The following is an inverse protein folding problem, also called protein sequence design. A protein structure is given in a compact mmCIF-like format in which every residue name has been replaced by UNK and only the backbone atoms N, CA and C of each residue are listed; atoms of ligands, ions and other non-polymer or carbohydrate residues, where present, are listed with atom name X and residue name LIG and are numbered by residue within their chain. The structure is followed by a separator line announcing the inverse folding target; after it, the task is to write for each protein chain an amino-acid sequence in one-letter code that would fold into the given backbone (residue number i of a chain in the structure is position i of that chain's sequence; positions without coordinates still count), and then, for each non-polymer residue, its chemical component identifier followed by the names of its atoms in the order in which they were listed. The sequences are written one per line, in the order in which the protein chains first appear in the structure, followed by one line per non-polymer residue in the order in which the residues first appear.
data_IF_519326936089
#
_entry.id   IF_519326936089
#
_cell.length_a   1.000
_cell.length_b   1.000
_cell.length_c   1.000
_cell.angle_alpha   90.00
_cell.angle_beta   90.00
_cell.angle_gamma   90.00
#
_symmetry.space_group_name_H-M   'P 1'
#
loop_
_entity.id
_entity.type
_entity.pdbx_description
1 polymer ?
#
# COMPACT_ATOMS: atom_id res chain seq x y z
N UNK A 1 -56.33 -44.57 27.15
CA UNK A 1 -55.35 -44.31 25.99
C UNK A 1 -55.13 -43.17 25.58
N UNK A 2 -56.59 -42.84 24.64
CA UNK A 2 -56.52 -41.53 23.64
C UNK A 2 -56.08 -40.33 24.66
N UNK A 3 -55.94 -40.33 25.78
CA UNK A 3 -55.79 -38.61 26.58
C UNK A 3 -53.65 -38.94 26.47
N UNK A 4 -53.36 -39.82 26.75
CA UNK A 4 -51.74 -39.82 26.90
C UNK A 4 -51.50 -40.07 25.45
N UNK A 5 -51.44 -40.19 24.65
CA UNK A 5 -51.24 -39.60 23.25
C UNK A 5 -51.30 -38.37 22.74
N UNK A 6 -52.35 -37.70 23.35
CA UNK A 6 -52.52 -35.96 23.29
C UNK A 6 -51.71 -35.02 24.09
N UNK A 7 -51.02 -35.63 25.12
CA UNK A 7 -50.14 -35.08 25.52
C UNK A 7 -48.58 -35.02 25.44
N UNK A 8 -48.17 -36.12 24.91
CA UNK A 8 -47.02 -36.30 24.64
C UNK A 8 -46.57 -36.01 23.06
N UNK A 9 -48.03 -35.42 22.49
CA UNK A 9 -47.78 -34.74 20.91
C UNK A 9 -47.08 -33.45 21.27
N UNK A 10 -47.80 -32.73 22.44
CA UNK A 10 -48.10 -31.39 23.15
C UNK A 10 -46.71 -30.96 23.56
N UNK A 11 -46.09 -31.96 24.58
CA UNK A 11 -44.73 -32.17 25.02
C UNK A 11 -43.63 -31.79 24.27
N UNK A 12 -43.89 -32.65 22.67
CA UNK A 12 -43.00 -32.95 21.90
C UNK A 12 -42.65 -31.58 21.12
N UNK A 13 -43.92 -31.10 20.57
CA UNK A 13 -43.49 -29.71 20.17
C UNK A 13 -42.99 -28.27 21.20
N UNK A 14 -43.53 -28.18 21.89
CA UNK A 14 -42.82 -27.31 22.85
C UNK A 14 -41.40 -27.53 23.31
N UNK A 15 -40.95 -28.82 23.17
CA UNK A 15 -39.45 -29.30 23.57
C UNK A 15 -38.71 -28.90 22.28
N UNK A 16 -39.03 -29.44 21.11
CA UNK A 16 -38.32 -28.98 19.63
C UNK A 16 -38.57 -27.07 19.58
N UNK A 17 -39.84 -26.71 20.07
CA UNK A 17 -39.95 -24.99 19.96
C UNK A 17 -38.69 -24.17 20.51
N UNK A 18 -38.62 -25.07 22.26
CA UNK A 18 -37.69 -24.18 22.72
C UNK A 18 -35.82 -24.71 22.63
N UNK A 19 -35.62 -25.81 22.05
CA UNK A 19 -34.47 -26.71 21.72
C UNK A 19 -33.87 -25.58 20.70
N UNK A 20 -35.39 -25.17 19.29
CA UNK A 20 -34.98 -24.07 18.28
C UNK A 20 -34.97 -23.16 18.30
N UNK A 21 -35.10 -22.45 19.64
CA UNK A 21 -34.89 -20.93 20.09
C UNK A 21 -33.66 -21.06 20.73
N UNK A 22 -33.29 -21.99 21.55
CA UNK A 22 -32.27 -21.77 21.97
C UNK A 22 -31.09 -21.85 20.70
N UNK A 23 -31.13 -22.28 19.93
CA UNK A 23 -30.31 -22.51 18.97
C UNK A 23 -30.31 -21.16 18.32
N UNK A 24 -31.11 -20.82 17.76
CA UNK A 24 -31.02 -19.26 16.89
C UNK A 24 -30.64 -18.09 18.21
N UNK A 25 -30.85 -18.28 18.76
CA UNK A 25 -30.21 -16.93 20.38
C UNK A 25 -28.83 -17.26 19.86
N UNK A 26 -28.57 -18.49 20.47
CA UNK A 26 -26.85 -18.62 20.40
C UNK A 26 -26.26 -18.13 19.30
N UNK A 27 -26.92 -18.43 17.76
CA UNK A 27 -26.10 -17.93 16.54
C UNK A 27 -26.14 -16.40 16.39
N UNK A 28 -27.24 -15.89 16.96
CA UNK A 28 -27.21 -14.00 16.94
C UNK A 28 -26.22 -13.78 17.64
N UNK A 29 -25.99 -14.11 19.14
CA UNK A 29 -25.37 -13.50 20.19
C UNK A 29 -24.01 -14.15 19.66
N UNK A 30 -23.43 -14.94 19.57
CA UNK A 30 -21.91 -15.25 18.75
C UNK A 30 -21.71 -14.42 17.55
N UNK A 31 -22.63 -14.09 16.42
CA UNK A 31 -22.16 -12.91 15.04
C UNK A 31 -22.17 -11.85 15.76
N UNK A 32 -23.11 -11.34 16.94
CA UNK A 32 -23.12 -9.71 16.95
C UNK A 32 -21.95 -9.69 17.77
N UNK A 33 -21.35 -10.55 18.31
CA UNK A 33 -19.83 -10.54 19.52
C UNK A 33 -18.48 -10.83 18.16
N UNK A 34 -19.13 -11.97 17.43
CA UNK A 34 -17.57 -11.21 16.26
C UNK A 34 -17.26 -10.17 15.52
N UNK A 35 -19.10 -10.05 15.25
CA UNK A 35 -18.73 -8.54 14.67
C UNK A 35 -18.64 -7.15 15.22
N UNK A 36 -18.77 -7.58 16.27
CA UNK A 36 -17.67 -6.52 17.64
C UNK A 36 -16.25 -6.47 17.36
N UNK A 37 -15.73 -7.55 18.06
CA UNK A 37 -14.41 -7.88 18.21
C UNK A 37 -13.66 -7.59 16.71
N UNK A 38 -14.31 -8.04 15.54
CA UNK A 38 -13.45 -7.97 14.25
C UNK A 38 -13.67 -6.05 13.85
N UNK A 39 -14.90 -5.34 14.30
CA UNK A 39 -14.88 -4.09 14.43
C UNK A 39 -14.01 -3.10 15.04
N UNK A 40 -13.49 -3.75 16.65
CA UNK A 40 -12.57 -3.28 17.62
C UNK A 40 -11.02 -3.36 16.92
N UNK A 41 -10.65 -4.49 16.15
CA UNK A 41 -9.26 -4.75 15.32
C UNK A 41 -9.10 -3.94 14.13
N UNK A 42 -10.61 -3.27 13.43
CA UNK A 42 -10.32 -2.77 12.50
C UNK A 42 -9.83 -1.07 12.82
N UNK A 43 -10.56 -1.03 13.31
CA UNK A 43 -10.37 0.53 14.30
C UNK A 43 -9.45 0.37 15.12
N UNK A 44 -8.62 -0.56 15.88
CA UNK A 44 -7.13 -0.58 16.24
C UNK A 44 -6.40 0.15 15.42
N UNK A 45 -6.66 -1.12 14.02
CA UNK A 45 -5.41 -0.52 13.04
C UNK A 45 -5.77 0.40 12.19
N UNK A 46 -7.42 0.98 12.24
CA UNK A 46 -7.46 2.15 11.48
C UNK A 46 -6.78 3.28 12.12
N UNK A 47 -6.42 3.56 13.33
CA UNK A 47 -5.63 4.63 14.65
C UNK A 47 -3.80 4.11 13.89
N UNK A 48 -3.87 2.78 14.46
CA UNK A 48 -2.30 2.89 14.14
C UNK A 48 -1.77 3.33 12.35
N UNK A 49 -2.58 2.70 12.08
CA UNK A 49 -2.39 3.38 10.26
C UNK A 49 -2.11 5.27 10.24
N UNK A 50 -3.29 5.37 10.91
CA UNK A 50 -3.23 6.80 11.15
C UNK A 50 -2.03 7.75 11.90
N UNK A 51 -1.71 6.97 12.78
CA UNK A 51 -0.85 7.59 13.67
C UNK A 51 0.61 7.25 13.20
N UNK A 52 0.53 6.65 12.33
CA UNK A 52 2.14 5.96 11.65
C UNK A 52 3.03 7.12 11.09
N UNK A 53 2.57 7.98 10.21
CA UNK A 53 4.06 8.99 9.54
C UNK A 53 2.61 9.99 9.37
N UNK A 54 2.90 11.76 8.91
CA UNK A 54 2.36 12.52 8.67
C UNK A 54 1.35 12.34 7.25
N UNK A 55 0.62 13.36 7.10
CA UNK A 55 0.11 13.51 5.79
C UNK A 55 0.44 14.60 5.03
N UNK A 56 0.66 14.45 3.66
CA UNK A 56 1.78 15.08 2.36
C UNK A 56 1.92 14.55 1.22
N UNK A 57 2.63 15.16 0.43
CA UNK A 57 3.24 14.28 -0.63
C UNK A 57 3.42 12.85 -0.74
N UNK A 58 3.97 12.73 0.32
CA UNK A 58 4.43 11.15 0.32
C UNK A 58 5.66 10.68 -0.68
N UNK A 59 6.04 9.75 -0.65
CA UNK A 59 6.98 8.94 -1.36
C UNK A 59 5.97 8.33 -2.80
N UNK A 60 6.69 9.22 -4.01
CA UNK A 60 5.73 8.53 -5.00
C UNK A 60 5.78 7.39 -5.52
N UNK A 61 4.78 6.42 -6.40
CA UNK A 61 5.26 5.20 -6.54
C UNK A 61 3.92 4.90 -5.23
N UNK A 62 4.27 2.97 -4.73
CA UNK A 62 3.70 2.99 -4.31
C UNK A 62 4.93 2.20 -2.75
N UNK A 63 5.43 3.08 -2.22
CA UNK A 63 6.78 2.73 -1.44
C UNK A 63 5.95 1.61 -0.28
N UNK A 64 7.01 0.56 1.09
CA UNK A 64 6.36 -0.30 0.95
C UNK A 64 6.24 0.85 2.76
N UNK A 65 5.13 0.28 3.64
CA UNK A 65 4.95 0.80 4.60
C UNK A 65 6.14 1.46 5.91
N UNK A 66 7.31 0.95 5.86
CA UNK A 66 8.44 0.96 6.24
C UNK A 66 9.60 2.19 5.69
N UNK A 67 9.52 2.19 4.84
CA UNK A 67 10.18 3.50 3.81
C UNK A 67 8.81 4.40 3.89
N UNK A 68 7.48 4.46 4.09
CA UNK A 68 6.35 5.45 4.41
C UNK A 68 6.71 6.08 5.65
N UNK A 69 6.87 5.29 6.71
CA UNK A 69 7.26 5.59 8.43
C UNK A 69 8.65 6.20 8.35
N UNK A 70 9.71 5.92 7.37
CA UNK A 70 11.18 6.09 7.34
C UNK A 70 11.05 7.76 6.93
N UNK A 71 9.81 7.77 5.50
CA UNK A 71 10.71 9.01 5.45
C UNK A 71 9.70 10.31 5.85
N UNK A 72 8.57 9.79 6.91
CA UNK A 72 7.72 10.34 7.43
C UNK A 72 6.62 11.07 6.94
N UNK A 73 6.02 11.11 5.53
CA UNK A 73 5.06 11.36 5.52
C UNK A 73 4.27 10.62 4.57
N UNK A 74 2.94 10.61 3.76
CA UNK A 74 2.50 9.97 2.93
C UNK A 74 1.04 10.71 2.20
N UNK A 75 0.61 10.40 1.53
CA UNK A 75 -0.96 10.49 1.11
C UNK A 75 -2.12 9.47 1.23
N UNK A 76 -3.16 9.98 1.00
CA UNK A 76 -4.43 9.62 1.07
C UNK A 76 -4.64 7.95 0.72
N UNK A 77 -4.03 7.91 -0.62
CA UNK A 77 -3.72 6.24 -1.42
C UNK A 77 -2.70 5.51 -0.41
N UNK A 78 -1.63 5.97 0.06
CA UNK A 78 -1.09 5.01 1.05
C UNK A 78 -1.70 5.13 2.25
N UNK A 79 -2.44 5.97 3.11
CA UNK A 79 -2.96 5.06 4.52
C UNK A 79 -3.99 3.99 3.99
N UNK A 80 -4.81 4.41 2.89
CA UNK A 80 -5.72 3.59 2.56
C UNK A 80 -5.05 1.97 1.96
N UNK A 81 -3.97 1.76 1.20
CA UNK A 81 -3.02 0.63 0.98
C UNK A 81 -2.42 0.35 2.25
N UNK A 82 -2.02 0.75 3.15
CA UNK A 82 -1.49 -0.33 4.31
C UNK A 82 -2.41 -0.05 5.13
N UNK A 83 -3.38 0.33 5.47
CA UNK A 83 -4.38 -0.09 5.93
C UNK A 83 -5.29 -1.71 5.19
N UNK A 84 -5.39 -1.86 4.30
CA UNK A 84 -5.93 -2.74 3.54
C UNK A 84 -4.90 -4.10 3.05
N UNK A 85 -3.56 -3.93 3.55
CA UNK A 85 -2.75 -4.78 3.66
C UNK A 85 -2.83 -5.55 5.30
N UNK A 86 -2.89 -4.73 6.21
CA UNK A 86 -2.89 -5.48 7.22
C UNK A 86 -3.86 -5.69 7.74
N UNK A 87 -4.68 -5.63 7.01
CA UNK A 87 -6.23 -6.07 6.98
C UNK A 87 -6.40 -7.05 6.35
N UNK A 88 -5.76 -7.51 5.12
CA UNK A 88 -5.88 -8.72 4.90
C UNK A 88 -5.36 -9.66 5.51
N UNK A 89 -4.15 -9.50 6.01
CA UNK A 89 -3.15 -10.49 6.99
C UNK A 89 -4.24 -10.68 8.13
N UNK A 90 -5.17 -10.11 8.53
CA UNK A 90 -6.26 -10.32 9.62
C UNK A 90 -7.34 -11.25 9.15
N UNK A 91 -7.47 -11.76 7.84
CA UNK A 91 -8.57 -12.37 7.45
C UNK A 91 -9.47 -11.27 6.91
N UNK A 92 -9.72 -10.22 6.34
CA UNK A 92 -10.15 -9.19 6.82
C UNK A 92 -10.40 -9.34 4.61
N UNK A 93 -11.32 -8.69 4.47
CA UNK A 93 -11.55 -8.51 2.51
C UNK A 93 -11.96 -6.83 2.19
N UNK A 94 -10.61 -6.09 2.73
CA UNK A 94 -10.70 -4.77 2.07
C UNK A 94 -10.93 -4.18 1.03
N UNK A 95 -11.83 -3.24 0.17
CA UNK A 95 -11.23 -2.69 -0.95
C UNK A 95 -11.16 -1.48 -0.84
N UNK A 96 -10.12 -0.91 -1.60
CA UNK A 96 -9.89 0.48 -1.31
C UNK A 96 -10.67 1.50 -2.66
N UNK A 97 -11.42 2.25 -1.97
CA UNK A 97 -12.06 3.40 -2.94
C UNK A 97 -11.43 4.62 -2.84
N UNK A 98 -11.32 5.34 -4.53
CA UNK A 98 -10.55 6.28 -4.51
C UNK A 98 -12.16 7.45 -4.82
N UNK A 99 -12.29 8.43 -4.16
CA UNK A 99 -13.31 9.23 -4.43
C UNK A 99 -13.17 10.38 -5.51
N UNK A 100 -13.68 10.85 -6.52
CA UNK A 100 -13.30 12.21 -7.06
C UNK A 100 -14.44 12.84 -7.11
N UNK A 101 -14.54 14.17 -6.11
CA UNK A 101 -14.83 15.28 -5.76
C UNK A 101 -15.18 16.85 -5.96
N UNK A 102 -16.06 17.21 -6.83
CA UNK A 102 -16.45 18.32 -7.71
C UNK A 102 -16.99 19.20 -6.74
N UNK A 103 -15.65 20.00 -5.55
CA UNK A 103 -16.44 20.88 -4.81
C UNK A 103 -15.96 21.96 -5.72
N UNK A 104 -16.59 23.04 -5.74
CA UNK A 104 -16.38 24.87 -6.12
C UNK A 104 -16.06 24.85 -7.31
N UNK A 105 -16.27 24.30 -8.59
CA UNK A 105 -15.84 24.42 -10.03
C UNK A 105 -13.88 24.13 -9.89
N UNK A 106 -13.20 24.07 -8.86
CA UNK A 106 -11.72 23.66 -8.61
C UNK A 106 -11.50 22.31 -8.95
N UNK A 107 -10.14 22.29 -9.35
CA UNK A 107 -9.45 21.27 -8.97
C UNK A 107 -10.36 20.18 -8.67
N UNK A 108 -10.30 18.99 -9.45
CA UNK A 108 -11.04 17.30 -8.28
C UNK A 108 -9.98 17.06 -7.47
N UNK A 109 -11.15 16.86 -6.61
CA UNK A 109 -10.69 16.46 -5.13
C UNK A 109 -10.64 14.80 -4.74
N UNK A 110 -9.38 14.58 -4.83
CA UNK A 110 -9.07 12.85 -4.65
C UNK A 110 -8.99 12.46 -3.69
N UNK A 111 -9.79 11.49 -3.25
CA UNK A 111 -9.63 10.91 -1.55
C UNK A 111 -9.33 9.67 -1.52
N UNK A 112 -8.76 8.79 -1.07
CA UNK A 112 -8.79 7.29 -0.89
C UNK A 112 -9.74 6.85 0.38
N UNK A 113 -10.18 5.98 0.54
CA UNK A 113 -11.13 5.44 1.51
C UNK A 113 -10.86 3.44 1.65
N UNK A 114 -11.52 2.86 2.48
CA UNK A 114 -10.95 1.74 2.69
C UNK A 114 -12.77 0.91 3.12
N UNK A 115 -13.39 0.26 1.79
CA UNK A 115 -14.47 -0.28 2.87
C UNK A 115 -14.32 -2.01 2.98
N UNK A 116 -14.99 -2.38 4.09
CA UNK A 116 -14.92 -3.30 4.39
C UNK A 116 -16.39 -4.39 4.90
N UNK A 117 -16.77 -5.14 4.72
CA UNK A 117 -18.13 -6.03 5.25
C UNK A 117 -17.83 -6.68 6.21
N UNK A 118 -18.81 -6.47 7.58
CA UNK A 118 -18.87 -7.17 8.31
C UNK A 118 -20.09 -8.02 8.81
N UNK A 119 -20.37 -9.27 8.68
CA UNK A 119 -21.55 -9.67 9.14
C UNK A 119 -22.61 -9.04 7.38
N UNK A 120 -23.65 -8.46 7.57
CA UNK A 120 -24.48 -8.06 6.91
C UNK A 120 -24.24 -6.10 6.88
N UNK A 121 -23.35 -6.02 7.90
CA UNK A 121 -23.05 -4.54 8.07
C UNK A 121 -21.72 -3.88 6.85
N UNK A 122 -21.78 -2.77 6.22
CA UNK A 122 -20.59 -2.50 5.38
C UNK A 122 -19.96 -1.34 6.04
N UNK A 123 -19.07 -1.19 6.18
CA UNK A 123 -18.04 -0.15 7.03
C UNK A 123 -17.03 0.93 6.09
N UNK A 124 -17.33 2.01 5.95
CA UNK A 124 -16.05 2.50 5.33
C UNK A 124 -14.76 3.48 6.39
N UNK A 125 -13.95 3.13 6.14
CA UNK A 125 -12.78 3.38 7.42
C UNK A 125 -11.82 4.66 6.48
N UNK A 126 -11.38 5.72 6.79
CA UNK A 126 -10.56 6.25 6.29
C UNK A 126 -8.99 6.59 7.35
N UNK A 127 -8.61 5.88 6.37
CA UNK A 127 -6.93 5.77 7.82
C UNK A 127 -6.26 6.77 7.57
N UNK A 128 -6.71 7.85 6.44
CA UNK A 128 -5.84 9.28 6.57
C UNK A 128 -6.62 10.01 7.65
N UNK A 129 -7.84 9.67 7.93
CA UNK A 129 -8.71 11.03 9.11
C UNK A 129 -8.74 10.55 10.37
N UNK A 130 -8.19 9.03 10.46
CA UNK A 130 -8.45 8.49 11.81
C UNK A 130 -9.82 8.50 11.65
N UNK A 131 -10.97 8.26 11.21
CA UNK A 131 -12.25 7.93 11.22
C UNK A 131 -12.59 6.75 10.50
N UNK A 132 -14.27 6.41 10.99
CA UNK A 132 -15.04 5.24 10.01
C UNK A 132 -16.24 5.89 10.25
N UNK A 133 -17.48 5.27 9.28
CA UNK A 133 -18.65 5.50 9.06
C UNK A 133 -19.22 3.60 8.99
N UNK A 134 -20.23 3.68 9.64
CA UNK A 134 -21.23 2.67 9.81
C UNK A 134 -22.08 2.54 8.98
N UNK A 135 -21.61 2.71 7.53
CA UNK A 135 -22.76 2.93 5.85
C UNK A 135 -21.74 2.71 4.93
N UNK A 136 -21.75 2.64 3.49
CA UNK A 136 -21.38 2.20 2.69
C UNK A 136 -21.04 3.45 2.08
N UNK A 137 -20.25 3.60 0.80
CA UNK A 137 -19.49 4.40 0.11
C UNK A 137 -20.93 5.05 -0.89
N UNK A 138 -21.76 4.38 -0.70
CA UNK A 138 -23.18 4.39 -1.52
C UNK A 138 -23.79 5.31 -1.10
N UNK A 139 -24.14 5.24 0.49
CA UNK A 139 -25.18 5.37 1.39
C UNK A 139 -24.55 6.74 2.02
N UNK A 140 -23.36 7.18 1.51
CA UNK A 140 -22.43 8.27 2.00
C UNK A 140 -22.70 9.75 1.15
N UNK A 141 -22.86 9.06 -0.44
CA UNK A 141 -23.11 9.54 -1.50
C UNK A 141 -24.58 10.05 -1.75
N UNK A 142 -25.38 9.19 -1.19
CA UNK A 142 -26.79 9.60 -1.80
C UNK A 142 -27.79 10.13 -0.39
N UNK A 143 -26.79 9.96 0.59
CA UNK A 143 -27.25 11.01 2.12
C UNK A 143 -26.19 10.92 2.65
N UNK A 144 -25.41 12.52 2.41
CA UNK A 144 -24.38 12.88 2.90
C UNK A 144 -24.46 13.36 3.98
N UNK A 145 -25.44 13.29 4.73
CA UNK A 145 -25.84 13.92 6.03
C UNK A 145 -25.46 13.03 6.66
N UNK A 146 -24.96 11.53 6.49
CA UNK A 146 -24.77 10.49 7.09
C UNK A 146 -22.94 10.44 7.68
N UNK A 147 -22.47 11.53 6.92
CA UNK A 147 -20.83 12.38 7.18
C UNK A 147 -20.88 13.00 8.56
N UNK A 148 -21.84 13.23 8.88
CA UNK A 148 -21.89 13.74 10.38
C UNK A 148 -21.57 12.73 11.48
N UNK A 149 -22.36 11.83 11.20
CA UNK A 149 -22.23 10.30 11.98
C UNK A 149 -20.73 9.53 12.12
N UNK A 150 -19.62 10.05 11.24
CA UNK A 150 -18.46 9.40 11.68
C UNK A 150 -18.08 9.25 13.26
N UNK A 151 -17.34 8.56 13.25
CA UNK A 151 -16.68 7.88 14.18
C UNK A 151 -15.47 7.87 14.38
N UNK A 152 -14.16 8.52 15.25
CA UNK A 152 -13.02 8.50 15.56
C UNK A 152 -12.48 10.19 15.49
N UNK A 153 -11.24 10.37 15.02
CA UNK A 153 -10.68 11.51 15.18
C UNK A 153 -10.08 12.02 14.03
N UNK A 154 -10.63 13.67 13.57
CA UNK A 154 -9.52 14.32 12.92
C UNK A 154 -8.53 15.66 13.35
N UNK A 155 -7.33 15.27 13.63
CA UNK A 155 -6.49 16.04 14.06
C UNK A 155 -6.28 17.12 13.45
N UNK A 156 -6.07 17.00 11.75
CA UNK A 156 -5.67 17.71 11.04
C UNK A 156 -6.93 18.60 10.26
N UNK A 157 -6.83 20.11 10.37
CA UNK A 157 -8.18 20.76 10.00
C UNK A 157 -7.96 20.96 8.55
N UNK A 158 -7.11 21.00 7.53
CA UNK A 158 -6.93 21.13 6.21
C UNK A 158 -7.41 20.10 5.83
N UNK A 159 -7.64 18.52 6.25
CA UNK A 159 -7.65 17.23 5.80
C UNK A 159 -9.64 17.25 5.81
N UNK A 160 -10.33 18.15 7.12
CA UNK A 160 -11.46 17.95 7.25
C UNK A 160 -12.72 18.09 5.78
N UNK A 161 -12.16 18.67 5.16
CA UNK A 161 -13.04 18.61 3.90
C UNK A 161 -13.63 17.35 3.40
N UNK A 162 -12.99 16.46 3.31
CA UNK A 162 -13.06 15.25 3.05
C UNK A 162 -13.86 14.47 4.01
N UNK A 163 -14.26 15.11 4.96
CA UNK A 163 -15.05 14.13 6.07
C UNK A 163 -16.73 15.09 6.11
N UNK A 164 -16.94 16.03 4.93
CA UNK A 164 -17.67 16.81 5.08
C UNK A 164 -18.86 16.52 4.07
N UNK A 165 -20.00 15.96 4.60
CA UNK A 165 -21.69 16.55 3.78
C UNK A 165 -21.14 16.92 1.90
N UNK A 166 -20.67 17.88 2.20
CA UNK A 166 -20.26 19.20 1.25
C UNK A 166 -19.43 17.61 0.01
N UNK A 167 -18.20 17.32 0.84
CA UNK A 167 -17.39 15.99 -0.24
C UNK A 167 -18.02 15.37 -0.59
N UNK A 168 -19.09 14.58 0.66
CA UNK A 168 -19.76 13.53 0.02
C UNK A 168 -20.39 13.69 -1.03
N UNK A 169 -21.49 14.88 -0.79
CA UNK A 169 -22.61 15.30 -1.89
C UNK A 169 -22.16 15.57 -3.21
N UNK A 170 -20.74 16.02 -3.32
CA UNK A 170 -19.88 16.50 -4.64
C UNK A 170 -19.56 15.07 -5.57
N UNK A 171 -19.34 13.96 -5.07
CA UNK A 171 -18.56 12.75 -5.35
C UNK A 171 -18.84 12.90 -6.69
N UNK A 172 -18.41 12.64 -7.65
CA UNK A 172 -18.44 12.75 -9.56
C UNK A 172 -18.17 11.58 -9.94
N UNK A 173 -17.39 10.21 -9.33
CA UNK A 173 -16.90 9.06 -9.58
C UNK A 173 -16.60 8.91 -8.52
N UNK A 174 -16.16 7.38 -8.47
CA UNK A 174 -15.70 5.78 -7.49
C UNK A 174 -15.13 5.28 -8.62
N UNK A 175 -13.69 5.20 -7.92
CA UNK A 175 -12.27 3.97 -8.60
C UNK A 175 -12.09 2.87 -7.63
N UNK A 176 -12.50 1.92 -8.09
CA UNK A 176 -12.56 0.46 -6.78
C UNK A 176 -10.85 -0.05 -7.18
N UNK A 177 -10.22 -0.37 -6.38
CA UNK A 177 -9.57 -1.62 -6.46
C UNK A 177 -9.73 -2.41 -5.47
N UNK A 178 -8.95 -3.94 -6.10
CA UNK A 178 -9.55 -5.11 -5.48
C UNK A 178 -8.02 -5.36 -5.01
N UNK A 179 -7.07 -5.24 -6.08
CA UNK A 179 -5.74 -6.33 -5.36
C UNK A 179 -5.54 -4.95 -5.91
N UNK A 180 -4.31 -4.02 -4.84
CA UNK A 180 -2.76 -3.99 -5.49
C UNK A 180 -2.06 -4.55 -5.27
N UNK A 181 -1.82 -5.42 -6.39
CA UNK A 181 -0.60 -6.37 -6.02
C UNK A 181 0.87 -5.92 -5.66
N UNK A 182 1.09 -5.66 -4.86
CA UNK A 182 2.48 -5.17 -4.10
C UNK A 182 3.20 -6.26 -3.72
N UNK A 183 4.32 -6.56 -4.37
CA UNK A 183 5.46 -7.52 -3.69
C UNK A 183 6.55 -6.51 -2.99
N UNK A 184 6.15 -6.39 -1.29
CA UNK A 184 6.69 -5.98 -0.67
C UNK A 184 8.00 -6.09 -0.36
N UNK A 185 8.59 -7.75 -0.55
CA UNK A 185 9.38 -8.40 0.06
C UNK A 185 10.80 -7.56 -1.00
N UNK A 186 11.70 -6.69 -0.72
CA UNK A 186 13.11 -6.25 -1.45
C UNK A 186 13.67 -7.89 -1.64
N UNK A 187 13.52 -8.44 -2.53
CA UNK A 187 14.15 -9.98 -3.22
C UNK A 187 16.14 -9.41 -2.94
N UNK A 188 16.65 -8.27 -2.60
CA UNK A 188 17.94 -8.18 -2.33
C UNK A 188 18.11 -7.97 -1.04
N UNK A 189 16.81 -8.51 -0.15
CA UNK A 189 17.00 -8.55 1.88
C UNK A 189 16.94 -10.41 1.54
N UNK A 190 16.09 -10.72 0.85
CA UNK A 190 15.58 -12.09 1.23
C UNK A 190 16.09 -13.20 -0.13
N UNK A 191 16.82 -12.97 -1.12
CA UNK A 191 16.97 -13.85 -2.07
C UNK A 191 18.85 -13.52 -1.89
N UNK A 192 19.51 -14.88 -1.73
CA UNK A 192 20.85 -14.54 -2.25
C UNK A 192 21.25 -14.07 -3.29
N UNK A 193 22.45 -13.14 -3.68
CA UNK A 193 22.67 -12.32 -4.93
C UNK A 193 24.14 -12.49 -5.17
N UNK A 194 24.40 -12.41 -6.25
CA UNK A 194 25.79 -11.57 -6.73
C UNK A 194 25.97 -10.25 -7.35
N UNK A 195 27.06 -9.64 -7.40
CA UNK A 195 27.32 -8.24 -7.75
C UNK A 195 28.17 -8.72 -8.43
N UNK A 196 27.62 -8.23 -10.11
CA UNK A 196 29.52 -8.37 -10.79
C UNK A 196 29.18 -6.90 -11.54
N UNK A 197 30.33 -6.08 -11.82
CA UNK A 197 30.30 -4.82 -13.03
C UNK A 197 31.25 -5.09 -13.70
N UNK A 198 31.42 -4.62 -14.96
CA UNK A 198 32.51 -4.05 -15.57
C UNK A 198 33.18 -2.79 -15.49
N UNK A 199 32.61 -2.00 -14.34
CA UNK A 199 33.22 -0.98 -13.92
C UNK A 199 33.89 -1.11 -12.58
N UNK A 200 34.90 -0.18 -12.44
CA UNK A 200 35.48 0.30 -11.03
C UNK A 200 34.63 1.13 -10.36
N UNK A 201 34.32 0.32 -8.83
CA UNK A 201 33.26 1.22 -8.05
C UNK A 201 34.16 1.65 -6.90
N UNK A 202 34.44 2.55 -5.82
CA UNK A 202 35.19 2.63 -5.16
C UNK A 202 35.17 1.86 -4.20
N UNK A 203 36.45 1.08 -3.26
CA UNK A 203 36.44 -0.07 -2.40
C UNK A 203 35.30 1.09 -0.93
N UNK A 204 35.43 -0.33 -0.04
CA UNK A 204 34.07 -0.21 0.79
C UNK A 204 34.53 1.26 1.60
N UNK A 205 33.64 1.93 1.98
CA UNK A 205 32.56 1.60 2.06
C UNK A 205 31.70 1.78 1.04
N UNK A 206 32.49 2.36 0.10
CA UNK A 206 31.35 3.13 -1.14
C UNK A 206 31.28 2.21 -2.61
N UNK A 207 31.61 0.55 -1.94
CA UNK A 207 30.77 -0.13 -2.98
C UNK A 207 30.14 -0.43 -3.48
N UNK A 208 29.65 -1.02 -4.17
CA UNK A 208 28.04 -1.47 -4.65
C UNK A 208 27.44 -2.33 -3.45
N UNK A 209 27.68 -2.62 -2.52
CA UNK A 209 27.30 -3.61 -1.65
C UNK A 209 26.63 -2.69 -0.56
N UNK A 210 26.97 -1.04 -0.08
CA UNK A 210 26.38 -0.04 0.11
C UNK A 210 25.09 0.23 -0.26
N UNK A 211 24.75 -0.16 -1.43
CA UNK A 211 23.26 -0.14 -2.16
C UNK A 211 22.12 -1.03 -0.93
N UNK A 212 22.64 -2.31 -0.61
CA UNK A 212 21.94 -3.22 -0.15
C UNK A 212 21.99 -3.35 1.17
N UNK A 213 22.52 -2.52 2.34
CA UNK A 213 22.24 -2.86 3.80
C UNK A 213 21.13 -2.58 4.01
N UNK A 214 20.03 -2.28 3.67
CA UNK A 214 19.06 -1.45 3.95
C UNK A 214 18.38 -0.23 4.27
N UNK A 215 19.38 -0.01 4.47
CA UNK A 215 19.37 1.99 5.01
C UNK A 215 19.54 2.76 4.15
N UNK A 216 18.87 3.87 4.10
CA UNK A 216 18.28 5.14 2.85
C UNK A 216 19.45 5.90 3.10
N UNK A 217 20.23 6.19 4.34
CA UNK A 217 20.61 7.78 4.09
C UNK A 217 22.41 7.40 4.78
N UNK A 218 22.89 6.47 5.20
CA UNK A 218 24.17 6.04 6.20
C UNK A 218 25.38 6.36 4.76
N UNK A 219 25.09 4.97 3.89
CA UNK A 219 26.20 5.05 2.82
C UNK A 219 25.67 5.22 1.35
N UNK A 220 26.34 5.22 0.33
CA UNK A 220 26.45 5.60 -1.11
C UNK A 220 27.24 4.91 -1.48
N UNK A 221 26.96 3.77 -3.06
CA UNK A 221 27.94 3.56 -3.81
C UNK A 221 28.54 4.82 -4.52
N UNK A 222 29.35 4.71 -5.37
CA UNK A 222 30.57 5.27 -5.99
C UNK A 222 30.82 4.85 -7.41
N UNK A 223 30.91 5.04 -8.23
CA UNK A 223 31.59 4.16 -9.55
C UNK A 223 32.83 5.80 -9.46
N UNK A 224 33.60 5.40 -10.08
CA UNK A 224 34.94 5.89 -10.59
C UNK A 224 34.44 7.31 -11.82
N UNK A 225 35.22 8.18 -11.49
CA UNK A 225 34.77 9.40 -12.16
C UNK A 225 35.20 9.11 -13.69
N UNK A 226 34.50 9.97 -14.36
CA UNK A 226 34.91 9.53 -15.99
C UNK A 226 34.34 8.38 -16.91
N UNK A 227 33.87 7.39 -16.07
CA UNK A 227 33.22 6.36 -16.79
C UNK A 227 32.10 6.14 -16.87
N UNK A 228 31.72 6.27 -18.21
CA UNK A 228 30.51 5.71 -18.94
C UNK A 228 30.24 5.09 -20.30
N UNK A 229 29.52 3.85 -20.41
CA UNK A 229 28.61 3.63 -19.52
C UNK A 229 28.56 3.11 -18.14
N UNK A 230 28.07 3.01 -16.93
CA UNK A 230 28.17 2.60 -15.84
C UNK A 230 27.07 1.60 -15.88
N UNK A 231 27.97 0.17 -16.08
CA UNK A 231 27.37 -1.02 -15.87
C UNK A 231 27.69 -1.86 -14.93
N UNK A 232 26.68 -2.38 -14.16
CA UNK A 232 26.48 -3.72 -12.97
C UNK A 232 25.48 -4.71 -13.42
N UNK A 233 25.17 -6.01 -13.17
CA UNK A 233 24.35 -7.04 -12.80
C UNK A 233 24.38 -7.35 -11.29
N UNK A 234 22.84 -7.63 -11.36
CA UNK A 234 22.65 -8.72 -10.10
C UNK A 234 22.05 -9.38 -10.21
N UNK A 235 22.92 -11.00 -9.86
CA UNK A 235 22.20 -11.88 -10.46
C UNK A 235 21.91 -12.59 -9.04
N UNK A 236 20.25 -13.20 -9.11
CA UNK A 236 20.26 -14.09 -8.07
C UNK A 236 20.59 -15.68 -8.06
N UNK A 237 20.51 -16.36 -6.98
CA UNK A 237 20.68 -17.93 -7.18
C UNK A 237 19.46 -18.55 -7.81
N UNK A 238 18.40 -18.10 -7.67
CA UNK A 238 17.32 -19.02 -8.25
C UNK A 238 16.14 -17.61 -8.88
N UNK A 239 15.80 -18.42 -9.96
CA UNK A 239 14.24 -17.24 -10.83
C UNK A 239 13.71 -16.88 -10.25
N UNK A 240 13.56 -14.90 -9.77
CA UNK A 240 12.96 -14.40 -8.83
C UNK A 240 11.27 -13.71 -9.75
N UNK A 241 10.36 -13.24 -9.31
CA UNK A 241 9.46 -12.60 -9.84
C UNK A 241 9.88 -11.20 -9.50
N UNK A 242 9.88 -10.18 -10.48
CA UNK A 242 10.51 -9.04 -10.37
C UNK A 242 8.83 -8.11 -10.61
N UNK A 243 8.43 -7.23 -10.11
CA UNK A 243 7.47 -5.66 -10.57
C UNK A 243 7.96 -4.77 -10.14
N UNK A 244 8.71 -4.78 -9.38
CA UNK A 244 9.58 -3.46 -8.62
C UNK A 244 10.83 -2.76 -8.34
N UNK A 245 11.22 -1.95 -9.29
CA UNK A 245 12.70 -1.27 -8.96
C UNK A 245 12.20 -0.04 -8.48
N UNK A 246 13.11 0.13 -7.02
CA UNK A 246 14.03 1.30 -6.57
C UNK A 246 14.86 1.90 -7.09
N UNK A 247 15.26 2.99 -6.73
CA UNK A 247 16.73 3.72 -6.66
C UNK A 247 16.66 4.57 -6.45
N UNK A 248 17.08 5.45 -5.16
CA UNK A 248 17.67 6.41 -4.49
C UNK A 248 19.28 6.97 -4.86
N UNK A 249 18.98 8.03 -5.59
CA UNK A 249 19.69 8.74 -5.92
C UNK A 249 20.85 9.90 -4.57
N UNK A 250 22.00 9.70 -4.66
CA UNK A 250 23.14 10.48 -3.92
C UNK A 250 22.46 11.99 -3.28
N UNK A 251 21.73 12.71 -4.14
CA UNK A 251 20.76 13.58 -4.17
C UNK A 251 19.83 13.86 -4.89
N UNK A 252 19.46 15.32 -5.24
CA UNK A 252 18.44 16.05 -6.29
C UNK A 252 19.21 16.53 -7.30
N UNK A 253 21.04 16.41 -7.16
CA UNK A 253 22.33 17.39 -7.97
C UNK A 253 22.70 16.07 -8.79
N UNK A 254 22.56 14.96 -8.44
CA UNK A 254 23.46 13.89 -8.73
C UNK A 254 23.09 12.59 -9.29
N UNK A 255 22.44 12.54 -10.32
CA UNK A 255 22.17 11.24 -11.14
C UNK A 255 22.50 11.21 -12.56
N UNK A 256 21.57 9.67 -13.12
CA UNK A 256 22.04 9.78 -14.81
C UNK A 256 20.49 10.48 -15.19
N UNK A 257 21.03 11.09 -16.26
CA UNK A 257 19.73 11.69 -17.48
C UNK A 257 19.66 10.71 -18.43
N UNK A 258 20.42 9.42 -18.55
CA UNK A 258 20.30 8.10 -19.69
C UNK A 258 20.19 6.61 -18.74
N UNK A 259 19.11 5.94 -18.63
CA UNK A 259 19.64 4.37 -18.46
C UNK A 259 18.31 3.57 -18.50
N UNK A 260 19.43 2.44 -18.56
CA UNK A 260 18.49 1.48 -18.73
C UNK A 260 18.71 0.11 -18.20
N UNK A 261 17.64 -0.63 -17.66
CA UNK A 261 17.38 -1.76 -17.51
C UNK A 261 16.95 -2.86 -18.12
N UNK A 262 18.16 -3.96 -18.06
CA UNK A 262 17.66 -5.74 -19.15
C UNK A 262 17.77 -6.17 -17.80
N UNK A 263 17.16 -7.05 -18.83
CA UNK A 263 17.01 -9.09 -17.70
C UNK A 263 18.06 -9.65 -18.04
N UNK A 264 17.87 -10.81 -17.81
CA UNK A 264 18.89 -12.11 -18.44
C UNK A 264 18.57 -12.55 -20.05
N UNK A 265 17.53 -11.84 -20.44
CA UNK A 265 17.76 -12.10 -21.59
C UNK A 265 17.34 -10.98 -22.96
N UNK A 266 18.61 -10.08 -21.98
CA UNK A 266 19.04 -8.83 -22.48
C UNK A 266 17.24 -8.07 -22.99
N UNK A 267 16.42 -7.94 -22.14
CA UNK A 267 15.12 -7.17 -22.67
C UNK A 267 15.06 -6.11 -22.15
N UNK A 268 14.85 -5.10 -22.95
CA UNK A 268 14.86 -3.46 -22.08
C UNK A 268 13.94 -3.48 -21.18
N UNK A 269 13.36 -3.72 -19.47
CA UNK A 269 12.97 -3.53 -18.66
C UNK A 269 11.87 -2.00 -18.39
N UNK A 270 13.56 -1.49 -18.05
CA UNK A 270 13.21 -0.09 -17.85
C UNK A 270 14.40 0.93 -19.16
N UNK A 271 13.83 2.28 -19.62
CA UNK A 271 14.61 2.69 -20.69
C UNK A 271 14.39 4.11 -20.55
N UNK A 272 14.92 4.98 -19.68
CA UNK A 272 14.88 6.60 -19.60
C UNK A 272 15.74 7.53 -20.48
N UNK A 273 15.22 8.28 -21.12
CA UNK A 273 15.72 9.00 -22.14
C UNK A 273 15.47 10.56 -21.33
N UNK A 274 16.85 11.36 -21.38
CA UNK A 274 16.47 12.80 -20.69
C UNK A 274 15.49 12.53 -19.03
N UNK A 275 15.65 11.34 -17.95
CA UNK A 275 15.70 12.08 -16.41
C UNK A 275 15.89 12.94 -15.97
N UNK A 276 14.89 13.17 -15.16
CA UNK A 276 15.46 14.24 -14.22
C UNK A 276 14.81 13.88 -12.33
N UNK A 277 15.73 14.52 -12.11
CA UNK A 277 15.47 13.98 -10.90
C UNK A 277 15.09 14.82 -9.78
N UNK A 278 13.56 15.66 -9.48
CA UNK A 278 12.89 16.15 -8.81
C UNK A 278 12.98 15.77 -7.04
N UNK A 279 12.96 15.14 -6.95
CA UNK A 279 13.20 14.51 -5.58
C UNK A 279 13.80 13.72 -4.62
N UNK A 280 14.90 12.76 -5.78
CA UNK A 280 16.03 12.38 -5.00
C UNK A 280 16.04 10.71 -5.23
N UNK A 281 15.21 10.19 -6.18
CA UNK A 281 15.19 8.60 -5.93
C UNK A 281 14.34 8.57 -7.56
N UNK A 282 14.29 7.19 -8.13
CA UNK A 282 13.06 6.85 -9.15
C UNK A 282 12.61 5.70 -7.78
N UNK A 283 11.19 5.38 -8.40
CA UNK A 283 10.40 4.23 -8.17
C UNK A 283 9.77 4.13 -9.24
N UNK A 284 9.87 3.01 -9.86
CA UNK A 284 9.70 2.67 -11.08
C UNK A 284 8.42 1.00 -11.01
N UNK A 285 7.25 0.59 -10.92
CA UNK A 285 6.67 -0.69 -11.36
C UNK A 285 7.11 -0.67 -12.81
N UNK A 286 6.69 -2.01 -13.17
CA UNK A 286 6.96 -2.87 -14.51
C UNK A 286 5.60 -2.95 -14.64
N UNK A 287 5.25 -2.80 -16.14
CA UNK A 287 4.12 -3.21 -16.89
C UNK A 287 3.19 -4.05 -16.24
N UNK A 288 3.80 -5.76 -16.33
CA UNK A 288 4.29 -6.94 -15.88
C UNK A 288 5.32 -7.46 -15.06
N UNK A 289 4.70 -8.36 -14.22
CA UNK A 289 5.65 -9.07 -13.24
C UNK A 289 6.39 -9.66 -14.29
N UNK A 290 7.87 -9.73 -13.90
CA UNK A 290 8.72 -10.15 -15.09
C UNK A 290 9.31 -11.22 -14.30
N UNK A 291 9.99 -12.76 -15.01
CA UNK A 291 10.36 -13.58 -14.32
C UNK A 291 12.15 -13.80 -14.86
N UNK A 292 12.69 -13.87 -13.93
CA UNK A 292 13.94 -13.73 -14.49
C UNK A 292 15.20 -14.04 -13.11
N UNK A 293 16.47 -14.42 -13.89
CA UNK A 293 17.64 -14.76 -12.75
C UNK A 293 18.67 -13.77 -12.80
N UNK A 294 18.25 -12.28 -13.40
CA UNK A 294 19.62 -11.21 -13.31
C UNK A 294 18.89 -10.22 -14.22
N UNK A 295 19.09 -8.53 -13.40
CA UNK A 295 19.15 -7.38 -13.71
C UNK A 295 20.90 -7.19 -13.96
N UNK A 296 20.63 -6.20 -15.29
CA UNK A 296 21.80 -5.39 -15.79
C UNK A 296 21.47 -3.98 -15.68
N UNK A 297 21.88 -3.21 -14.92
CA UNK A 297 21.55 -1.77 -15.05
C UNK A 297 22.51 -1.02 -15.74
N UNK A 298 22.47 -0.24 -16.73
CA UNK A 298 23.45 0.66 -17.14
C UNK A 298 23.02 2.34 -17.07
N UNK A 299 23.96 2.78 -16.69
CA UNK A 299 23.59 4.51 -16.64
C UNK A 299 24.87 5.35 -17.46
N UNK A 300 23.54 6.64 -17.73
CA UNK A 300 24.65 7.03 -18.97
C UNK A 300 24.49 8.85 -18.65
N UNK A 301 25.15 9.36 -18.93
CA UNK A 301 25.19 11.14 -19.14
C UNK A 301 24.67 11.44 -17.43
N UNK A 302 25.63 11.70 -17.00
CA UNK A 302 25.31 12.61 -15.73
C UNK A 302 25.20 13.83 -15.48
N UNK A 303 23.82 14.19 -14.39
CA UNK A 303 23.91 15.51 -14.29
C UNK A 303 24.55 15.61 -12.37
N UNK A 304 25.29 16.57 -12.37
CA UNK A 304 26.34 16.78 -11.36
C UNK A 304 27.58 16.39 -11.48
N UNK A 305 27.90 15.28 -10.89
CA UNK A 305 29.05 14.60 -10.62
C UNK A 305 28.89 13.59 -12.17
N UNK A 306 30.37 13.24 -12.67
CA UNK A 306 30.04 12.69 -13.74
C UNK A 306 30.64 11.10 -13.50
N UNK A 307 29.59 10.67 -12.88
CA UNK A 307 29.79 9.17 -12.29
C UNK A 307 28.52 9.12 -11.34
N UNK A 308 27.99 7.78 -11.44
CA UNK A 308 27.25 6.96 -10.43
C UNK A 308 27.35 7.53 -9.11
N UNK A 309 26.26 7.69 -8.33
CA UNK A 309 26.66 7.75 -6.98
C UNK A 309 24.85 7.31 -6.84
N UNK A 310 24.86 5.92 -5.84
CA UNK A 310 23.68 5.53 -5.80
C UNK A 310 23.76 5.48 -4.30
N UNK A 311 22.33 5.72 -3.50
CA UNK A 311 22.12 5.36 -2.09
C UNK A 311 21.83 4.08 -1.84
N UNK A 312 21.09 3.70 -2.29
CA UNK A 312 19.89 2.47 -2.32
C UNK A 312 19.34 1.70 -3.83
N UNK A 313 19.32 0.87 -3.55
CA UNK A 313 18.64 -0.22 -4.79
C UNK A 313 17.78 -1.29 -3.99
N UNK A 314 16.96 -0.90 -4.63
CA UNK A 314 15.88 -2.13 -4.23
C UNK A 314 15.03 -2.58 -4.98
N UNK A 315 14.48 -4.02 -5.17
CA UNK A 315 14.13 -4.92 -6.10
C UNK A 315 12.73 -5.55 -5.64
N UNK A 316 11.89 -5.92 -6.15
CA UNK A 316 10.72 -6.37 -5.56
C UNK A 316 9.61 -6.86 -6.47
#
# INVERSE_FOLDING_TARGET
MKVVIIMIKYFISSLVITVLMVFYSSEYTLSDNKVNEDLTKLIELNMKIHNSFEYGIGLPGYPTLAETISFGNGHCGLYATYFTEEAKKMGFEPKILDLISNINNEIELYHSVVTINLGNANFVFDPTLGIYYKSSVSDLIHSPLLADKKIGMISNASLKKYSTQLFWGNISGVKIYHDLDYYQTDLTQSQEFEITSENSFYESPYDLRALFDGKMFDNYAASEDGVTPVTFTIKFQNPVEVNRIFIGWFDRGNYPKKFTIYNDKDQEIIKMNNYKNNIGYLNKWLNSTIKTESLTFSFEEFEGQQRLLLRKLAIY
#
